data_IF_753728175709
#
_entry.id   IF_753728175709
#
_cell.length_a   1.000
_cell.length_b   1.000
_cell.length_c   1.000
_cell.angle_alpha   90.00
_cell.angle_beta   90.00
_cell.angle_gamma   90.00
#
_symmetry.space_group_name_H-M   'P 1'
#
loop_
_entity.id
_entity.type
_entity.pdbx_description
1 polymer ?
#
# COMPACT_ATOMS: atom_id res chain seq x y z
N UNK A 1 3.74 1.75 11.18
CA UNK A 1 2.18 1.69 11.18
C UNK A 1 1.46 2.88 11.40
N UNK A 2 2.10 4.36 12.08
CA UNK A 2 1.86 5.38 11.79
C UNK A 2 1.61 6.44 10.52
N UNK A 3 3.09 6.00 10.03
CA UNK A 3 3.24 6.47 8.70
C UNK A 3 2.35 6.13 7.99
N UNK A 4 1.91 4.60 7.86
CA UNK A 4 0.50 4.19 6.90
C UNK A 4 -0.23 5.43 7.31
N UNK A 5 -1.25 5.22 8.17
CA UNK A 5 -1.95 5.82 8.62
C UNK A 5 -1.95 7.32 8.24
N UNK A 6 -1.09 8.16 8.63
CA UNK A 6 -0.62 9.18 7.61
C UNK A 6 -0.63 9.68 6.75
N UNK A 7 -0.01 8.54 5.77
CA UNK A 7 -0.12 8.64 4.19
C UNK A 7 -1.66 8.58 3.29
N UNK A 8 -2.43 7.28 4.45
CA UNK A 8 -4.23 7.61 3.58
C UNK A 8 -4.72 9.09 4.19
N UNK A 9 -4.75 9.45 5.33
CA UNK A 9 -5.27 10.29 6.45
C UNK A 9 -4.96 11.84 4.77
N UNK A 10 -4.01 11.75 4.34
CA UNK A 10 -3.43 12.93 3.51
C UNK A 10 -3.78 12.22 1.80
N UNK A 11 -3.84 11.39 1.33
CA UNK A 11 -4.86 11.17 0.44
C UNK A 11 -6.26 11.14 0.18
N UNK A 12 -6.67 10.53 1.60
CA UNK A 12 -8.26 10.99 1.79
C UNK A 12 -8.70 11.82 1.95
N UNK A 13 -7.83 13.24 2.81
CA UNK A 13 -8.20 14.77 2.60
C UNK A 13 -7.89 15.50 1.31
N UNK A 14 -7.17 15.01 0.69
CA UNK A 14 -6.87 15.61 -0.83
C UNK A 14 -8.08 15.17 -1.75
N UNK A 15 -8.29 13.47 -2.22
CA UNK A 15 -9.81 13.12 -2.89
C UNK A 15 -10.74 14.48 -2.06
N UNK A 16 -11.24 14.54 -1.00
CA UNK A 16 -12.24 14.94 -0.62
C UNK A 16 -12.26 16.77 -1.26
N UNK A 17 -11.08 17.54 -0.71
CA UNK A 17 -10.67 18.80 -0.91
C UNK A 17 -10.82 19.18 -2.39
N UNK A 18 -10.57 18.23 -3.62
CA UNK A 18 -10.58 18.22 -5.04
C UNK A 18 -11.65 17.70 -5.48
N UNK A 19 -12.34 16.75 -4.88
CA UNK A 19 -13.52 15.99 -5.48
C UNK A 19 -13.02 15.08 -6.31
N UNK A 20 -11.60 15.05 -6.66
CA UNK A 20 -11.01 14.13 -7.54
C UNK A 20 -9.96 13.31 -6.63
N UNK A 21 -8.87 12.92 -7.59
CA UNK A 21 -7.47 12.15 -6.70
C UNK A 21 -6.47 12.98 -7.46
N UNK A 22 -5.44 13.45 -7.44
CA UNK A 22 -4.33 13.97 -8.15
C UNK A 22 -3.48 13.32 -7.69
N UNK A 23 -1.96 13.62 -8.34
CA UNK A 23 -0.61 12.89 -8.13
C UNK A 23 -0.11 12.72 -6.39
N UNK A 24 -0.45 13.92 -5.88
CA UNK A 24 -0.18 13.82 -4.15
C UNK A 24 -0.71 13.12 -3.70
N UNK A 25 -2.03 13.01 -4.07
CA UNK A 25 -3.07 12.05 -3.40
C UNK A 25 -2.97 10.67 -3.72
N UNK A 26 -2.72 10.27 -4.83
CA UNK A 26 -2.57 9.01 -5.29
C UNK A 26 -0.66 8.51 -4.85
N UNK A 27 -0.20 9.70 -4.62
CA UNK A 27 1.33 8.90 -4.37
C UNK A 27 0.83 8.61 -2.69
N UNK A 28 0.29 9.32 -1.96
CA UNK A 28 0.29 9.42 -0.61
C UNK A 28 -0.37 8.14 -0.37
N UNK A 29 -1.80 7.47 -1.07
CA UNK A 29 -2.43 6.44 -1.29
C UNK A 29 -1.08 4.98 -1.29
N UNK A 30 -0.17 5.10 -2.26
CA UNK A 30 0.82 4.46 -2.58
C UNK A 30 1.43 4.30 -1.10
N UNK A 31 1.84 5.58 -0.93
CA UNK A 31 2.52 5.08 0.71
C UNK A 31 2.24 4.47 1.79
N UNK A 32 0.74 4.81 1.88
CA UNK A 32 0.47 4.33 2.84
C UNK A 32 -0.03 2.60 2.70
N UNK A 33 0.03 1.95 1.85
CA UNK A 33 0.12 0.53 1.40
C UNK A 33 1.73 0.03 1.51
N UNK A 34 2.39 0.79 0.74
CA UNK A 34 3.82 0.25 1.38
C UNK A 34 4.10 0.26 2.77
N UNK A 35 3.87 1.26 2.97
CA UNK A 35 4.52 1.53 4.87
C UNK A 35 4.07 0.16 5.46
N UNK A 36 2.16 -0.08 5.40
CA UNK A 36 1.63 -1.18 6.00
C UNK A 36 2.24 -2.54 5.44
N UNK A 37 2.88 -2.53 4.32
CA UNK A 37 3.72 -3.51 4.33
C UNK A 37 5.05 -3.62 5.28
N UNK A 38 5.45 -2.87 4.95
CA UNK A 38 6.76 -2.71 5.45
C UNK A 38 7.02 -2.38 7.38
N UNK A 39 5.76 -2.08 7.86
CA UNK A 39 5.16 -2.41 8.98
C UNK A 39 5.28 -4.06 9.32
N UNK A 40 4.90 -4.67 8.27
CA UNK A 40 5.34 -6.30 8.97
C UNK A 40 6.68 -6.76 9.26
N UNK A 41 7.38 -5.87 8.33
CA UNK A 41 9.38 -6.20 8.62
C UNK A 41 9.59 -5.43 9.91
N UNK A 42 9.28 -4.64 10.29
CA UNK A 42 10.20 -3.99 11.41
C UNK A 42 9.19 -4.39 12.58
N UNK A 43 8.09 -4.96 12.60
CA UNK A 43 7.13 -5.65 13.59
C UNK A 43 9.17 -6.85 14.16
N UNK A 44 9.10 -7.64 12.99
CA UNK A 44 9.95 -8.96 12.90
C UNK A 44 10.99 -8.25 13.60
N UNK A 45 11.78 -7.74 12.74
CA UNK A 45 13.46 -7.23 12.87
C UNK A 45 13.49 -5.59 14.20
N UNK A 46 12.61 -5.48 14.43
CA UNK A 46 12.44 -3.77 15.58
C UNK A 46 13.11 -2.97 14.74
N UNK A 47 13.43 -2.93 13.15
CA UNK A 47 14.13 -1.82 12.25
C UNK A 47 13.50 -2.51 10.41
N UNK A 48 13.77 -1.63 9.94
CA UNK A 48 13.62 -2.09 7.94
C UNK A 48 14.62 -1.96 7.71
N UNK A 49 15.30 -3.13 7.42
CA UNK A 49 17.06 -3.73 6.82
C UNK A 49 16.69 -3.10 5.61
N UNK A 50 17.94 -2.76 4.89
CA UNK A 50 18.50 -2.13 4.06
C UNK A 50 18.49 -3.24 2.52
N UNK A 51 18.04 -4.13 2.62
CA UNK A 51 17.43 -5.12 1.76
C UNK A 51 15.73 -5.18 1.23
N UNK A 52 15.30 -4.29 2.08
CA UNK A 52 13.64 -4.13 1.99
C UNK A 52 13.36 -3.00 1.85
N UNK A 53 14.64 -2.13 1.46
CA UNK A 53 14.07 -0.72 1.14
C UNK A 53 13.43 -0.40 -0.44
N UNK A 54 12.87 -1.49 -0.90
CA UNK A 54 12.37 -1.02 -2.37
C UNK A 54 10.90 -1.03 -2.09
N UNK A 55 10.65 -0.12 -3.34
CA UNK A 55 9.29 0.59 -3.45
C UNK A 55 8.26 -0.91 -4.43
N UNK A 56 8.82 -2.08 -4.57
CA UNK A 56 8.30 -3.24 -4.99
C UNK A 56 7.39 -3.88 -4.19
N UNK A 57 6.34 -3.08 -3.47
CA UNK A 57 4.96 -3.99 -2.74
C UNK A 57 4.74 -5.16 -2.66
N UNK A 58 4.50 -5.41 -4.08
CA UNK A 58 3.91 -6.83 -4.41
C UNK A 58 5.00 -7.72 -4.63
N UNK A 59 6.26 -7.26 -4.55
CA UNK A 59 7.66 -8.51 -4.44
C UNK A 59 8.07 -8.58 -3.10
N UNK A 60 7.70 -7.53 -2.36
CA UNK A 60 8.19 -7.81 -1.20
C UNK A 60 7.19 -8.02 -0.30
N UNK A 61 5.74 -8.11 -0.50
CA UNK A 61 4.61 -9.31 0.18
C UNK A 61 5.05 -10.65 -0.30
N UNK A 62 5.67 -10.80 -1.22
CA UNK A 62 5.76 -12.11 -1.79
C UNK A 62 7.18 -12.58 -0.87
N UNK A 63 8.21 -11.69 -1.04
CA UNK A 63 9.43 -12.16 -0.31
C UNK A 63 9.18 -12.69 1.41
N UNK A 64 8.25 -11.52 1.76
CA UNK A 64 7.80 -11.78 3.25
C UNK A 64 6.73 -13.24 3.58
N UNK A 65 6.27 -13.84 2.87
CA UNK A 65 5.26 -14.79 2.55
C UNK A 65 4.35 -14.11 3.00
N UNK A 66 4.02 -12.75 2.92
CA UNK A 66 2.50 -11.81 3.32
C UNK A 66 1.95 -12.42 1.90
N UNK A 67 1.90 -12.16 0.98
CA UNK A 67 0.73 -12.78 -0.14
C UNK A 67 -0.22 -13.56 0.01
N UNK A 68 0.36 -14.83 0.06
CA UNK A 68 -0.49 -16.13 0.46
C UNK A 68 -1.57 -16.14 1.71
N UNK A 69 -1.10 -15.06 2.38
CA UNK A 69 -1.33 -14.87 3.39
C UNK A 69 -3.00 -13.95 3.40
N UNK A 70 -2.74 -13.02 2.53
CA UNK A 70 -3.61 -11.93 2.25
C UNK A 70 -5.32 -12.61 2.01
N UNK A 71 -6.50 -11.99 2.27
CA UNK A 71 -7.58 -12.27 1.13
C UNK A 71 -7.51 -12.12 -0.13
N UNK A 72 -8.16 -12.39 -1.15
CA UNK A 72 -8.15 -11.91 -2.44
C UNK A 72 -8.62 -10.51 -2.88
N UNK A 73 -9.73 -10.42 -2.09
CA UNK A 73 -9.80 -8.60 -2.03
C UNK A 73 -8.76 -7.48 -1.71
N UNK A 74 -8.21 -7.96 -0.67
CA UNK A 74 -6.98 -7.24 -0.19
C UNK A 74 -5.08 -7.54 -1.09
N UNK A 75 -5.56 -8.62 -2.05
CA UNK A 75 -4.68 -9.09 -3.00
C UNK A 75 -4.60 -7.53 -4.00
N UNK A 76 -6.11 -7.92 -4.54
CA UNK A 76 -6.28 -7.09 -5.62
C UNK A 76 -5.94 -5.59 -5.25
N UNK A 77 -6.28 -5.28 -4.31
CA UNK A 77 -6.02 -3.77 -4.17
C UNK A 77 -4.64 -3.56 -3.90
N UNK A 78 -3.89 -4.83 -3.43
CA UNK A 78 -1.98 -4.24 -3.00
C UNK A 78 -1.74 -4.85 -4.52
N UNK A 79 -2.06 -5.00 -5.35
CA UNK A 79 -1.58 -5.34 -6.93
C UNK A 79 -1.83 -4.08 -7.54
N UNK A 80 -2.98 -3.38 -7.07
CA UNK A 80 -3.61 -1.93 -7.92
C UNK A 80 -2.65 -1.10 -7.37
N UNK A 81 -2.16 -0.84 -5.90
CA UNK A 81 -2.36 -0.07 -5.57
C UNK A 81 -0.04 0.09 -6.05
N UNK A 82 0.37 -1.20 -6.46
CA UNK A 82 2.11 -1.52 -7.00
C UNK A 82 1.31 -0.35 -8.86
N UNK A 83 0.87 -0.15 -9.19
CA UNK A 83 0.58 0.47 -10.06
C UNK A 83 0.53 1.83 -10.02
N UNK A 84 0.19 2.03 -8.97
CA UNK A 84 0.57 3.81 -8.59
C UNK A 84 1.93 3.81 -7.99
N UNK A 85 3.22 3.19 -7.93
CA UNK A 85 4.42 3.41 -7.18
C UNK A 85 4.98 4.29 -8.20
N UNK A 86 5.68 5.75 -7.56
CA UNK A 86 5.86 6.96 -8.60
C UNK A 86 7.43 6.39 -8.83
N UNK A 87 8.05 5.93 -8.60
CA UNK A 87 9.36 4.97 -8.64
C UNK A 87 9.55 3.90 -9.58
N UNK A 88 8.35 3.55 -10.56
CA UNK A 88 8.58 2.48 -11.31
C UNK A 88 9.23 3.06 -12.83
N UNK A 89 10.31 2.59 -12.94
CA UNK A 89 11.75 2.99 -13.75
C UNK A 89 11.24 2.65 -15.25
N UNK A 90 10.20 3.87 -16.16
CA UNK A 90 10.07 3.61 -17.69
C UNK A 90 9.52 5.18 -17.95
N UNK A 91 10.23 5.89 -18.84
CA UNK A 91 9.88 6.90 -18.98
C UNK A 91 8.84 7.94 -19.33
N UNK A 92 8.13 8.45 -17.81
CA UNK A 92 7.79 9.19 -17.99
C UNK A 92 6.51 9.85 -16.97
N UNK A 93 7.02 11.13 -16.27
CA UNK A 93 6.20 11.11 -14.97
C UNK A 93 4.79 11.28 -15.74
N UNK A 94 4.22 11.46 -17.02
CA UNK A 94 3.09 11.08 -18.18
C UNK A 94 2.67 9.88 -17.47
N UNK A 95 3.22 8.84 -17.68
CA UNK A 95 2.56 7.44 -17.30
C UNK A 95 1.49 7.36 -15.92
N UNK A 96 2.50 7.47 -15.48
CA UNK A 96 1.82 8.01 -13.62
C UNK A 96 0.90 8.81 -13.73
N UNK A 97 0.91 10.08 -14.11
CA UNK A 97 -0.05 11.47 -14.43
C UNK A 97 -1.04 10.69 -15.38
N UNK A 98 -0.97 9.65 -16.31
CA UNK A 98 -2.06 9.72 -17.34
C UNK A 98 -2.79 8.70 -16.21
N UNK A 99 -2.34 7.47 -15.61
CA UNK A 99 -3.15 6.62 -14.80
C UNK A 99 -3.84 7.52 -13.86
N UNK A 100 -3.25 8.29 -13.20
CA UNK A 100 -4.02 9.18 -11.97
C UNK A 100 -5.41 10.00 -12.76
N UNK A 101 -5.30 10.43 -13.90
CA UNK A 101 -5.66 11.89 -14.75
C UNK A 101 -7.12 10.34 -15.47
N UNK A 102 -6.55 9.25 -15.79
CA UNK A 102 -7.32 8.57 -16.50
C UNK A 102 -8.42 7.03 -15.46
N UNK A 103 -7.78 7.92 -14.16
CA UNK A 103 -8.96 6.52 -13.27
C UNK A 103 -10.16 7.64 -12.51
N UNK A 104 -11.52 6.97 -12.86
CA UNK A 104 -12.44 7.58 -12.24
C UNK A 104 -12.58 7.68 -10.87
N UNK A 105 -13.38 8.60 -10.55
CA UNK A 105 -13.54 8.50 -9.65
C UNK A 105 -14.10 7.52 -8.45
N UNK A 106 -14.97 6.73 -9.66
CA UNK A 106 -16.29 5.77 -8.73
C UNK A 106 -14.19 4.50 -8.65
N UNK A 107 -13.02 4.66 -8.85
CA UNK A 107 -12.03 3.41 -9.00
C UNK A 107 -11.70 4.38 -7.86
N UNK A 108 -10.68 5.51 -7.71
CA UNK A 108 -10.48 6.11 -6.02
C UNK A 108 -11.31 6.26 -5.36
N UNK A 109 -12.36 6.33 -5.07
CA UNK A 109 -13.55 6.05 -3.91
C UNK A 109 -13.33 4.32 -3.17
N UNK A 110 -13.16 3.55 -4.88
CA UNK A 110 -13.31 1.93 -4.08
C UNK A 110 -11.54 2.08 -3.15
N UNK A 111 -10.69 2.52 -4.00
CA UNK A 111 -9.07 2.54 -3.21
C UNK A 111 -9.23 3.16 -2.22
N UNK A 112 -10.10 3.74 -1.69
CA UNK A 112 -9.66 4.65 -0.53
C UNK A 112 -10.41 3.84 0.43
N UNK A 113 -11.91 3.46 -0.05
CA UNK A 113 -12.81 2.37 1.06
C UNK A 113 -11.87 1.27 1.69
N UNK A 114 -11.35 0.30 0.47
CA UNK A 114 -10.42 -0.77 0.67
C UNK A 114 -8.82 -0.39 1.62
N UNK A 115 -8.37 1.00 1.28
CA UNK A 115 -6.98 1.10 1.99
C UNK A 115 -7.30 0.92 3.66
N UNK A 116 -8.34 1.23 4.32
CA UNK A 116 -8.39 1.25 5.89
C UNK A 116 -8.71 -0.54 6.25
N UNK A 117 -9.26 -0.97 5.55
CA UNK A 117 -9.62 -2.64 5.64
C UNK A 117 -8.25 -3.06 5.38
N UNK A 118 -7.19 -2.65 4.37
CA UNK A 118 -5.87 -3.34 4.45
C UNK A 118 -5.17 -2.98 5.63
N UNK A 119 -5.06 -1.99 5.94
CA UNK A 119 -4.28 -1.33 7.29
C UNK A 119 -4.50 -2.23 8.10
N UNK A 120 -6.30 -1.89 8.57
CA UNK A 120 -6.79 -3.09 9.73
C UNK A 120 -6.88 -4.26 9.84
N UNK A 121 -6.43 -5.21 8.77
CA UNK A 121 -6.05 -6.52 8.35
C UNK A 121 -4.70 -6.99 8.79
N UNK A 122 -4.09 -5.71 8.24
CA UNK A 122 -2.32 -6.32 8.43
C UNK A 122 -1.84 -6.09 10.25
N UNK A 123 -2.27 -4.99 10.34
CA UNK A 123 -2.63 -4.75 12.13
C UNK A 123 -3.23 -5.74 12.97
N UNK A 124 -4.45 -6.49 12.49
CA UNK A 124 -5.01 -7.19 13.66
C UNK A 124 -4.68 -8.91 13.45
N UNK A 125 -4.79 -9.09 11.97
CA UNK A 125 -4.83 -10.28 11.43
C UNK A 125 -3.51 -10.91 11.30
N UNK A 126 -2.60 -10.01 11.43
CA UNK A 126 -1.29 -10.65 10.48
C UNK A 126 -0.44 -10.24 11.27
N UNK A 127 -0.32 -9.04 11.89
CA UNK A 127 1.01 -8.61 13.15
C UNK A 127 0.52 -8.96 14.14
N UNK A 128 -0.55 -8.86 14.36
CA UNK A 128 -1.59 -8.89 15.93
C UNK A 128 -1.82 -10.84 16.61
N UNK A 129 -1.64 -11.28 14.72
CA UNK A 129 -2.19 -12.46 15.03
C UNK A 129 -0.72 -13.95 15.16
N UNK A 130 -0.44 -14.05 16.31
CA UNK A 130 0.85 -15.13 16.26
C UNK A 130 0.82 -16.04 15.39
N UNK A 131 0.27 -16.76 14.82
CA UNK A 131 -0.04 -17.91 14.21
C UNK A 131 0.11 -17.90 12.51
N UNK A 132 -0.62 -16.17 12.10
CA UNK A 132 -0.50 -15.62 10.89
C UNK A 132 1.29 -15.12 10.67
N UNK A 133 1.17 -14.13 11.30
CA UNK A 133 2.82 -14.21 11.44
C UNK A 133 3.73 -14.73 11.61
N UNK A 134 3.78 -16.10 12.30
CA UNK A 134 4.69 -17.44 11.91
C UNK A 134 4.89 -17.76 11.14
N UNK A 135 4.09 -17.58 10.05
CA UNK A 135 3.87 -18.45 8.81
C UNK A 135 4.70 -17.41 7.96
N UNK A 136 4.59 -16.26 8.10
CA UNK A 136 5.41 -15.18 7.64
C UNK A 136 7.48 -15.60 7.15
N UNK A 137 7.66 -15.34 6.05
CA UNK A 137 9.16 -16.03 5.92
C UNK A 137 9.92 -14.51 5.78
N UNK A 138 10.65 -14.60 6.82
CA UNK A 138 11.95 -13.91 7.10
C UNK A 138 13.33 -14.08 7.10
#
# INVERSE_FOLDING_TARGET
MNESRGSFGAAHSRFNDISSMDVTGAGALFMSAEYVVKAVIVEHYGFLPPSFETHRIVNLSHRIGLWPQLPPDLRTHLADMALLDPNVRYPRETAYETLVSSSSNAEWQQRLTTAPRFIQYIERDVIGNPTTFGKLTF
#
